data_IF_166757901220
#
_entry.id   IF_166757901220
#
_cell.length_a   1.000
_cell.length_b   1.000
_cell.length_c   1.000
_cell.angle_alpha   90.00
_cell.angle_beta   90.00
_cell.angle_gamma   90.00
#
_symmetry.space_group_name_H-M   'P 1'
#
loop_
_entity.id
_entity.type
_entity.pdbx_description
1 polymer ?
#
# COMPACT_ATOMS: atom_id res chain seq x y z
N UNK A 1 19.96 -6.29 6.91
CA UNK A 1 19.80 -5.26 7.34
C UNK A 1 20.64 -4.32 6.32
N UNK A 2 19.01 -3.12 5.68
CA UNK A 2 19.46 -2.41 4.49
C UNK A 2 20.33 -1.33 5.02
N UNK A 3 21.30 -1.93 4.20
CA UNK A 3 22.34 -0.50 4.54
C UNK A 3 23.06 0.41 3.22
N UNK A 4 22.11 0.32 2.44
CA UNK A 4 22.47 1.32 1.69
C UNK A 4 22.40 2.59 1.04
N UNK A 5 22.03 3.27 2.36
CA UNK A 5 21.50 4.81 2.46
C UNK A 5 22.37 5.00 3.67
N UNK A 6 23.11 6.02 3.08
CA UNK A 6 24.40 7.03 4.04
C UNK A 6 22.89 7.32 5.23
N UNK A 7 24.43 7.85 6.48
CA UNK A 7 23.57 8.59 7.69
C UNK A 7 23.08 9.97 7.75
N UNK A 8 22.57 10.26 6.72
CA UNK A 8 21.72 11.75 6.53
C UNK A 8 20.69 11.84 7.12
N UNK A 9 20.17 12.87 8.29
CA UNK A 9 19.08 12.85 9.02
C UNK A 9 18.14 12.97 8.20
N UNK A 10 17.88 13.65 6.72
CA UNK A 10 16.74 13.60 6.23
C UNK A 10 15.94 12.20 5.80
N UNK A 11 16.74 11.19 5.80
CA UNK A 11 16.42 9.72 4.77
C UNK A 11 15.74 8.84 6.03
N UNK A 12 15.93 9.42 7.46
CA UNK A 12 15.42 8.84 9.11
C UNK A 12 14.26 7.54 7.92
N UNK A 13 13.06 8.65 8.09
CA UNK A 13 11.77 8.14 7.87
C UNK A 13 11.37 7.16 6.48
N UNK A 14 12.00 7.45 5.77
CA UNK A 14 11.78 6.14 4.69
C UNK A 14 13.06 4.68 5.28
N UNK A 15 13.61 4.76 6.24
CA UNK A 15 13.96 3.47 6.53
C UNK A 15 13.02 2.25 6.88
N UNK A 16 12.15 2.66 7.75
CA UNK A 16 11.06 1.26 7.57
C UNK A 16 10.55 1.09 6.56
N UNK A 17 10.51 2.03 5.90
CA UNK A 17 9.17 1.86 4.81
C UNK A 17 10.67 0.52 3.73
N UNK A 18 11.37 1.00 3.60
CA UNK A 18 12.58 0.19 2.32
C UNK A 18 12.79 -0.80 3.13
N UNK A 19 13.18 -1.31 4.45
CA UNK A 19 13.22 -2.46 5.31
C UNK A 19 11.92 -3.70 4.83
N UNK A 20 10.67 -3.04 4.70
CA UNK A 20 9.19 -3.78 4.59
C UNK A 20 9.87 -4.46 2.88
N UNK A 21 10.53 -3.29 2.10
CA UNK A 21 10.74 -4.25 0.96
C UNK A 21 12.43 -4.59 0.48
N UNK A 22 13.06 -4.18 1.10
CA UNK A 22 13.97 -4.96 1.59
C UNK A 22 14.19 -6.40 0.58
N UNK A 23 13.60 -7.15 0.93
CA UNK A 23 13.42 -8.79 0.61
C UNK A 23 13.45 -9.01 -0.55
N UNK A 24 12.95 -7.77 -1.53
CA UNK A 24 12.81 -7.83 -2.87
C UNK A 24 13.87 -7.43 -4.13
N UNK A 25 14.18 -6.09 -3.09
CA UNK A 25 15.59 -5.65 -3.89
C UNK A 25 16.98 -5.78 -3.24
N UNK A 26 17.10 -6.26 -2.31
CA UNK A 26 18.32 -6.21 -2.02
C UNK A 26 19.66 -7.26 -2.59
N UNK A 27 19.24 -8.06 -3.26
CA UNK A 27 20.65 -8.54 -4.79
C UNK A 27 20.59 -7.97 -5.34
N UNK A 28 20.13 -6.98 -5.44
CA UNK A 28 20.48 -5.94 -6.28
C UNK A 28 20.95 -4.18 -5.98
N UNK A 29 20.62 -4.07 -4.85
CA UNK A 29 21.12 -2.68 -4.31
C UNK A 29 22.06 -2.79 -3.74
N UNK A 30 22.49 -3.49 -2.85
CA UNK A 30 23.69 -3.97 -2.35
C UNK A 30 24.85 -3.63 -2.90
N UNK A 31 25.21 -3.41 -4.32
CA UNK A 31 26.01 -3.85 -6.03
C UNK A 31 26.31 -2.07 -5.63
N UNK A 32 25.97 -0.91 -5.19
CA UNK A 32 25.73 0.59 -5.68
C UNK A 32 25.88 1.02 -4.20
N UNK A 33 26.13 2.40 -4.19
CA UNK A 33 25.58 3.24 -2.82
C UNK A 33 24.69 4.34 -3.33
N UNK A 34 23.85 4.19 -2.40
CA UNK A 34 22.12 5.29 -2.95
C UNK A 34 22.30 6.05 -1.77
N UNK A 35 22.46 7.29 -2.53
CA UNK A 35 21.55 8.45 -1.77
C UNK A 35 20.31 9.17 -2.28
N UNK A 36 19.40 9.42 -1.21
CA UNK A 36 18.56 9.72 -1.36
C UNK A 36 18.04 11.48 -1.63
N UNK A 37 17.32 12.17 -1.88
CA UNK A 37 17.36 13.55 -1.53
C UNK A 37 15.59 13.83 -2.10
N UNK A 38 15.15 15.02 -1.13
CA UNK A 38 14.07 15.63 -1.25
C UNK A 38 13.87 16.19 -3.00
N UNK A 39 12.79 15.33 -3.90
CA UNK A 39 12.38 15.99 -4.94
C UNK A 39 11.40 17.11 -4.87
N UNK A 40 10.86 17.53 -6.17
CA UNK A 40 9.70 18.17 -6.32
C UNK A 40 8.24 17.45 -6.65
N UNK A 41 8.24 16.91 -7.92
CA UNK A 41 7.64 16.27 -8.23
C UNK A 41 7.90 14.13 -8.50
N UNK A 42 7.01 13.48 -8.79
CA UNK A 42 7.18 12.38 -9.22
C UNK A 42 9.09 12.25 -8.40
N UNK A 43 9.96 11.23 -9.17
CA UNK A 43 11.42 10.87 -9.24
C UNK A 43 11.80 10.86 -10.30
N UNK A 44 13.24 11.18 -9.63
CA UNK A 44 14.51 10.76 -10.66
C UNK A 44 15.22 9.62 -10.50
N UNK A 45 16.32 9.26 -10.69
CA UNK A 45 17.45 7.99 -10.60
C UNK A 45 18.17 7.85 -11.75
N UNK A 46 19.13 8.25 -11.01
CA UNK A 46 20.46 8.43 -11.83
C UNK A 46 21.68 7.14 -11.07
N UNK A 47 22.30 6.43 -12.10
CA UNK A 47 23.56 5.15 -11.46
C UNK A 47 24.37 5.70 -12.66
N UNK A 48 25.55 5.98 -11.71
CA UNK A 48 26.93 6.36 -12.58
C UNK A 48 27.78 5.46 -11.67
N UNK A 49 28.69 4.74 -12.22
CA UNK A 49 29.92 4.20 -11.99
C UNK A 49 30.05 3.51 -10.43
N UNK A 50 28.86 2.93 -9.89
CA UNK A 50 28.29 2.20 -8.91
C UNK A 50 27.84 3.43 -7.72
N UNK A 51 27.32 4.05 -8.28
CA UNK A 51 27.04 5.48 -7.36
C UNK A 51 26.08 5.91 -8.05
N UNK A 52 24.29 5.37 -6.82
CA UNK A 52 22.83 6.06 -7.01
C UNK A 52 22.72 7.51 -6.74
N UNK A 53 22.04 8.44 -7.35
CA UNK A 53 21.18 9.33 -6.92
C UNK A 53 20.00 9.44 -6.73
N UNK A 54 18.79 9.92 -6.03
CA UNK A 54 17.62 9.42 -6.40
C UNK A 54 16.86 10.86 -5.82
N UNK A 55 16.01 11.43 -6.67
CA UNK A 55 14.86 12.40 -5.97
C UNK A 55 13.50 12.04 -6.27
N UNK A 56 12.89 12.50 -4.83
CA UNK A 56 11.72 11.54 -4.59
C UNK A 56 10.65 12.71 -4.05
N UNK A 57 9.64 13.15 -4.44
CA UNK A 57 8.63 13.74 -4.36
C UNK A 57 8.01 13.37 -2.68
N UNK A 58 8.17 11.86 -2.44
CA UNK A 58 7.46 11.18 -1.80
C UNK A 58 7.88 9.86 -1.40
N UNK A 59 7.39 9.17 0.17
CA UNK A 59 7.94 7.84 0.23
C UNK A 59 7.80 6.57 -0.73
N UNK A 60 6.60 6.72 -1.29
CA UNK A 60 6.10 5.56 -2.36
C UNK A 60 6.79 6.08 -4.00
N UNK A 61 6.67 7.19 -4.36
CA UNK A 61 7.83 7.42 -5.02
C UNK A 61 9.29 6.95 -4.89
N UNK A 62 10.03 7.35 -3.97
CA UNK A 62 11.57 6.65 -3.61
C UNK A 62 11.44 5.07 -3.48
N UNK A 63 10.43 4.70 -2.87
CA UNK A 63 10.40 3.16 -3.11
C UNK A 63 10.29 2.47 -4.44
N UNK A 64 9.26 3.02 -5.29
CA UNK A 64 9.18 2.90 -6.85
C UNK A 64 10.49 3.34 -7.70
N UNK A 65 11.65 4.19 -7.28
CA UNK A 65 12.75 4.83 -7.75
C UNK A 65 13.83 3.63 -7.41
N UNK A 66 13.50 2.97 -6.13
CA UNK A 66 14.41 2.13 -5.69
C UNK A 66 14.25 0.60 -6.61
N UNK A 67 13.14 0.36 -6.87
CA UNK A 67 12.41 -0.51 -7.68
C UNK A 67 13.02 -0.73 -9.27
N UNK A 68 13.07 0.75 -9.28
CA UNK A 68 13.53 1.12 -10.86
C UNK A 68 15.38 0.49 -10.96
N UNK A 69 15.46 0.87 -10.08
CA UNK A 69 17.45 1.08 -10.05
C UNK A 69 17.55 -0.41 -10.14
N UNK A 70 16.81 -0.99 -9.00
CA UNK A 70 16.65 -2.64 -8.62
C UNK A 70 16.98 -3.54 -10.07
N UNK A 71 15.97 -2.75 -10.96
CA UNK A 71 15.47 -3.45 -12.46
C UNK A 71 16.67 -3.16 -13.34
N UNK A 72 17.17 -1.93 -13.56
CA UNK A 72 18.01 -1.83 -13.95
C UNK A 72 19.90 -2.27 -13.73
N UNK A 73 19.66 -2.73 -12.17
CA UNK A 73 21.05 -3.23 -12.46
C UNK A 73 20.67 -4.79 -12.37
N UNK A 74 19.46 -5.18 -12.54
CA UNK A 74 19.50 -6.58 -12.19
C UNK A 74 19.71 -6.93 -14.23
N UNK A 75 19.45 -6.02 -15.06
CA UNK A 75 19.47 -6.37 -16.46
C UNK A 75 20.67 -5.96 -16.89
N UNK A 76 22.00 -5.59 -15.66
CA UNK A 76 23.43 -5.44 -15.94
C UNK A 76 23.50 -4.10 -16.44
N UNK A 77 22.91 -2.77 -16.18
CA UNK A 77 23.12 -1.37 -16.51
C UNK A 77 24.38 -1.10 -15.78
N UNK A 78 25.16 -0.62 -16.45
CA UNK A 78 26.18 -0.20 -15.47
C UNK A 78 26.35 1.48 -15.49
N UNK A 79 25.35 2.16 -16.50
CA UNK A 79 24.74 3.45 -16.13
C UNK A 79 22.94 3.45 -16.74
N UNK A 80 22.57 3.82 -15.62
CA UNK A 80 20.76 4.43 -15.25
C UNK A 80 20.35 5.63 -15.64
N UNK A 81 19.43 6.28 -16.23
CA UNK A 81 18.83 7.36 -15.60
C UNK A 81 17.34 6.91 -15.82
N UNK A 82 16.28 7.64 -14.97
CA UNK A 82 14.85 7.26 -15.04
C UNK A 82 14.37 8.73 -14.53
N UNK A 83 13.55 9.50 -14.86
CA UNK A 83 12.73 10.21 -14.78
C UNK A 83 11.47 10.01 -14.82
N UNK A 84 10.44 10.14 -13.71
CA UNK A 84 9.08 9.75 -13.64
C UNK A 84 8.36 10.85 -12.99
N UNK A 85 6.93 11.52 -13.86
CA UNK A 85 6.35 12.59 -13.40
C UNK A 85 5.14 12.02 -13.23
N UNK A 86 4.17 12.09 -12.39
CA UNK A 86 2.98 11.74 -12.53
C UNK A 86 2.00 12.38 -12.62
N UNK A 87 0.91 12.20 -13.64
CA UNK A 87 0.00 13.66 -13.89
C UNK A 87 -1.28 13.27 -12.88
N UNK A 88 -1.17 12.30 -12.26
CA UNK A 88 -2.62 11.87 -11.20
C UNK A 88 -1.85 12.20 -9.77
N UNK A 89 -2.65 12.93 -8.43
CA UNK A 89 -2.02 12.62 -7.57
C UNK A 89 -2.23 11.48 -6.47
N UNK A 90 -3.44 10.38 -7.04
CA UNK A 90 -3.78 9.33 -6.70
C UNK A 90 -4.11 8.42 -7.20
N UNK A 91 -3.42 6.96 -7.37
CA UNK A 91 -3.04 6.34 -7.65
C UNK A 91 -3.27 4.64 -6.90
N UNK A 92 -4.39 3.83 -7.39
CA UNK A 92 -4.95 3.07 -6.55
C UNK A 92 -5.57 1.88 -6.98
N UNK A 93 -5.93 1.10 -6.00
CA UNK A 93 -6.50 -0.22 -6.19
C UNK A 93 -7.62 -0.21 -5.71
N UNK A 94 -9.20 -1.28 -6.19
CA UNK A 94 -10.23 -1.11 -5.06
C UNK A 94 -10.10 -2.82 -5.14
N UNK A 95 -10.11 -3.33 -3.48
CA UNK A 95 -9.70 -4.60 -3.45
C UNK A 95 -11.47 -4.90 -2.87
N UNK A 96 -12.03 -6.28 -3.49
CA UNK A 96 -13.20 -6.61 -2.86
C UNK A 96 -13.15 -7.48 -1.86
N UNK A 97 -13.38 -7.21 -0.35
CA UNK A 97 -13.70 -8.01 0.72
C UNK A 97 -15.13 -8.40 0.74
N UNK A 98 -15.83 -8.53 0.30
CA UNK A 98 -17.29 -9.00 0.00
C UNK A 98 -17.82 -9.62 -0.57
N UNK A 99 -16.98 -10.36 -1.46
CA UNK A 99 -18.29 -11.88 -2.30
C UNK A 99 -17.06 -12.68 -1.64
N UNK A 100 -17.21 -12.86 -0.42
CA UNK A 100 -16.82 -13.71 0.36
C UNK A 100 -15.46 -13.96 1.05
N UNK A 101 -14.31 -13.89 -0.11
CA UNK A 101 -12.94 -13.92 -0.07
C UNK A 101 -12.57 -12.49 1.00
N UNK A 102 -12.51 -12.62 2.01
CA UNK A 102 -11.39 -11.28 2.87
C UNK A 102 -10.15 -11.23 3.06
N UNK A 103 -9.22 -11.06 2.39
CA UNK A 103 -7.76 -11.06 2.39
C UNK A 103 -7.65 -10.61 4.34
N UNK A 104 -6.58 -11.90 4.49
CA UNK A 104 -6.12 -11.23 6.13
C UNK A 104 -5.24 -10.12 5.89
N UNK A 105 -4.60 -9.60 7.25
CA UNK A 105 -4.07 -8.46 7.63
C UNK A 105 -2.69 -8.58 6.90
N UNK A 106 -1.94 -9.98 7.25
CA UNK A 106 -0.79 -10.54 6.51
C UNK A 106 -1.00 -10.46 4.74
N UNK A 107 -2.24 -10.55 4.45
CA UNK A 107 -2.40 -10.61 2.37
C UNK A 107 -2.25 -8.95 2.27
N UNK A 108 -3.04 -8.59 2.70
CA UNK A 108 -3.05 -6.96 2.80
C UNK A 108 -1.88 -6.15 2.70
N UNK A 109 -0.82 -6.89 3.48
CA UNK A 109 0.31 -6.14 3.79
C UNK A 109 1.63 -6.73 2.96
N UNK A 110 1.03 -7.62 2.02
CA UNK A 110 1.53 -8.44 0.39
C UNK A 110 1.48 -7.50 -0.12
N UNK A 111 0.27 -7.26 -0.61
CA UNK A 111 -0.45 -6.37 -1.52
C UNK A 111 0.07 -4.65 -1.50
N UNK A 112 0.17 -4.13 -0.50
CA UNK A 112 0.62 -3.27 0.05
C UNK A 112 2.15 -3.23 -0.39
N UNK A 113 3.32 -4.11 -0.30
CA UNK A 113 4.50 -3.88 -0.34
C UNK A 113 4.47 -3.57 -1.66
N UNK A 114 3.79 -4.71 -2.35
CA UNK A 114 3.93 -4.48 -4.23
C UNK A 114 3.37 -3.25 -4.82
N UNK A 115 2.16 -2.65 -4.10
CA UNK A 115 1.39 -1.31 -4.88
C UNK A 115 2.67 -0.25 -4.68
N UNK A 116 3.60 -0.13 -3.67
CA UNK A 116 4.95 1.32 -3.31
C UNK A 116 5.70 0.40 -3.91
N UNK A 117 6.20 -0.73 -4.89
CA UNK A 117 7.12 -1.00 -5.56
C UNK A 117 6.61 -0.69 -6.91
N UNK A 118 5.45 -0.55 -7.08
CA UNK A 118 4.57 0.03 -8.65
C UNK A 118 4.40 1.36 -8.62
N UNK A 119 4.39 2.48 -7.36
CA UNK A 119 4.07 3.69 -7.48
C UNK A 119 3.12 4.20 -6.89
N UNK A 120 1.91 3.00 -6.29
CA UNK A 120 0.46 2.98 -6.14
C UNK A 120 0.66 3.69 -4.11
N UNK A 121 -0.13 4.69 -4.16
CA UNK A 121 -0.21 5.71 -2.89
C UNK A 121 -1.56 5.39 -2.40
N UNK A 122 -2.70 4.69 -3.11
CA UNK A 122 -4.28 4.12 -2.51
C UNK A 122 -4.77 3.09 -2.77
N UNK A 123 -5.18 2.49 -1.24
CA UNK A 123 -5.80 1.02 -1.14
C UNK A 123 -7.22 1.68 -0.71
N UNK A 124 -8.28 0.81 -2.02
CA UNK A 124 -9.52 0.98 -1.17
C UNK A 124 -9.64 -0.52 -1.29
N UNK A 125 -10.36 -0.62 0.60
CA UNK A 125 -11.17 -1.97 0.68
C UNK A 125 -12.86 -1.70 0.71
N UNK A 126 -13.09 -2.67 -0.31
CA UNK A 126 -14.79 -2.46 -0.57
C UNK A 126 -15.12 -3.32 0.40
N UNK A 127 -16.11 -2.94 1.53
CA UNK A 127 -16.41 -3.60 2.57
C UNK A 127 -18.28 -3.55 2.69
N UNK A 128 -18.73 -4.28 2.14
CA UNK A 128 -20.09 -4.59 2.61
C UNK A 128 -20.60 -4.50 3.85
N UNK A 129 -20.67 -5.68 4.44
CA UNK A 129 -20.89 -6.08 5.60
C UNK A 129 -19.15 -6.71 7.05
N UNK A 130 -18.58 -6.86 5.99
CA UNK A 130 -16.97 -7.25 6.13
C UNK A 130 -16.29 -6.64 7.18
N UNK A 131 -16.89 -5.41 8.21
CA UNK A 131 -16.06 -4.63 9.19
C UNK A 131 -16.88 -4.60 10.49
N UNK A 132 -16.41 -4.23 11.52
CA UNK A 132 -16.87 -4.39 12.95
C UNK A 132 -17.55 -2.79 13.27
N UNK A 133 -18.68 -3.08 13.64
CA UNK A 133 -19.87 -2.05 14.32
C UNK A 133 -20.24 -2.34 15.86
N UNK A 134 -20.00 -1.79 16.87
CA UNK A 134 -20.19 -2.09 17.89
C UNK A 134 -21.60 -2.53 18.56
N UNK A 135 -22.00 -1.57 18.01
CA UNK A 135 -23.80 -1.33 17.92
C UNK A 135 -24.46 -2.56 17.23
N UNK A 136 -23.64 -3.11 16.31
CA UNK A 136 -24.60 -4.12 15.27
C UNK A 136 -23.96 -5.19 15.05
N UNK A 137 -23.89 -5.71 15.90
CA UNK A 137 -23.27 -7.49 16.13
C UNK A 137 -23.25 -8.54 15.08
N UNK A 138 -24.64 -8.61 14.27
CA UNK A 138 -24.75 -8.94 13.00
C UNK A 138 -24.40 -8.88 11.67
N UNK A 139 -23.31 -7.47 11.60
CA UNK A 139 -22.53 -6.94 10.72
C UNK A 139 -21.35 -7.95 10.44
N UNK A 140 -21.35 -8.30 9.67
CA UNK A 140 -20.41 -9.58 9.27
C UNK A 140 -20.11 -10.88 9.91
N UNK A 141 -21.41 -11.49 10.75
CA UNK A 141 -21.62 -12.03 11.40
C UNK A 141 -21.03 -13.68 10.30
N UNK A 142 -20.05 -14.29 10.98
CA UNK A 142 -19.64 -15.36 10.16
C UNK A 142 -19.22 -15.22 8.45
N UNK A 143 -18.57 -13.98 8.64
CA UNK A 143 -18.18 -13.15 7.21
C UNK A 143 -16.68 -13.35 7.27
N UNK A 144 -15.63 -13.32 8.31
CA UNK A 144 -14.79 -12.86 8.30
C UNK A 144 -14.04 -11.18 8.21
N UNK A 145 -15.26 -10.53 8.95
CA UNK A 145 -15.16 -9.10 9.25
C UNK A 145 -13.61 -8.38 9.72
N UNK A 146 -13.64 -7.59 9.38
CA UNK A 146 -12.08 -7.00 10.00
C UNK A 146 -12.65 -6.20 11.52
N UNK A 147 -11.33 -6.53 12.49
CA UNK A 147 -11.81 -6.06 13.45
C UNK A 147 -10.82 -4.60 13.71
N UNK A 148 -11.72 -3.78 14.66
CA UNK A 148 -10.76 -2.71 14.68
C UNK A 148 -9.57 -2.50 14.44
N UNK A 149 -8.82 -3.24 15.59
CA UNK A 149 -7.49 -3.46 15.98
C UNK A 149 -7.37 -4.20 14.50
N UNK A 150 -7.56 -4.89 13.56
CA UNK A 150 -6.72 -5.53 12.29
C UNK A 150 -6.93 -3.97 10.81
N UNK A 151 -8.14 -3.18 11.36
CA UNK A 151 -7.92 -2.13 10.31
C UNK A 151 -7.15 -1.16 10.35
N UNK A 152 -6.68 -0.90 12.40
CA UNK A 152 -5.79 0.00 12.45
C UNK A 152 -4.24 -0.58 12.06
N UNK A 153 -4.02 -1.72 12.51
CA UNK A 153 -2.92 -2.41 11.84
C UNK A 153 -2.53 -2.47 10.42
N UNK A 154 -3.80 -2.03 9.29
CA UNK A 154 -3.99 -2.56 8.03
C UNK A 154 -3.21 -0.70 8.08
N UNK A 155 -4.26 0.08 8.27
CA UNK A 155 -3.70 1.68 8.03
C UNK A 155 -2.24 1.81 8.40
N UNK A 156 -1.86 1.65 9.87
CA UNK A 156 -0.89 2.49 10.38
C UNK A 156 0.35 1.85 9.05
N UNK A 157 0.33 0.43 8.96
CA UNK A 157 1.52 -0.35 8.04
C UNK A 157 0.92 0.52 6.39
N UNK A 158 0.04 0.52 6.02
CA UNK A 158 -0.15 1.53 4.97
C UNK A 158 0.68 2.72 4.86
N UNK A 159 0.74 3.60 5.78
CA UNK A 159 0.85 4.79 6.30
C UNK A 159 2.64 4.67 5.82
N UNK A 160 2.86 3.61 6.67
CA UNK A 160 4.15 3.50 7.00
C UNK A 160 5.01 3.25 5.16
N UNK A 161 4.30 3.09 4.77
CA UNK A 161 4.54 2.72 2.64
C UNK A 161 4.20 4.21 2.05
N UNK A 162 3.46 4.74 3.42
CA UNK A 162 3.02 6.20 2.20
C UNK A 162 1.88 6.05 1.24
N UNK A 163 0.63 5.39 1.97
CA UNK A 163 -0.35 4.82 1.17
C UNK A 163 -1.43 4.75 1.85
N UNK A 164 -2.18 5.41 1.22
CA UNK A 164 -3.61 5.99 2.18
C UNK A 164 -4.52 4.66 2.07
N UNK A 165 -5.39 4.39 2.74
CA UNK A 165 -6.27 2.94 2.88
C UNK A 165 -7.75 3.59 2.94
N UNK A 166 -8.53 3.86 2.34
CA UNK A 166 -9.72 4.59 1.96
C UNK A 166 -10.79 2.98 1.96
N UNK A 167 -11.46 3.52 3.00
CA UNK A 167 -12.36 2.69 3.08
C UNK A 167 -13.91 2.58 2.53
N UNK A 168 -14.32 1.63 1.20
CA UNK A 168 -15.13 1.81 -0.02
C UNK A 168 -16.29 0.82 1.06
N UNK A 169 -17.34 1.65 1.90
CA UNK A 169 -18.47 1.10 2.65
C UNK A 169 -19.79 1.44 1.82
N UNK A 170 -21.16 0.44 1.93
CA UNK A 170 -22.63 0.58 1.49
C UNK A 170 -22.89 1.01 2.71
N UNK A 171 -24.16 2.08 2.41
CA UNK A 171 -25.35 2.95 2.98
C UNK A 171 -26.60 2.99 2.96
N UNK A 172 -27.03 1.88 1.69
CA UNK A 172 -27.91 1.90 0.74
C UNK A 172 -28.16 0.78 0.34
N UNK A 173 -27.68 -0.08 -0.29
CA UNK A 173 -28.14 -1.12 -1.24
C UNK A 173 -26.69 -2.31 -1.31
N UNK A 174 -26.58 -3.33 -2.10
CA UNK A 174 -25.46 -4.50 -1.38
C UNK A 174 -25.37 -4.66 -0.08
N UNK A 175 -26.58 -4.73 1.28
CA UNK A 175 -25.95 -5.15 2.09
C UNK A 175 -26.85 -6.62 2.50
N UNK A 176 -27.42 -7.73 1.51
CA UNK A 176 -28.30 -8.53 1.38
C UNK A 176 -27.60 -9.30 2.22
N UNK A 177 -26.31 -9.89 2.72
CA UNK A 177 -25.68 -10.19 3.82
C UNK A 177 -26.37 -10.31 5.24
N UNK A 178 -25.85 -8.62 5.32
CA UNK A 178 -26.50 -8.30 6.84
C UNK A 178 -27.85 -8.29 6.37
N UNK A 179 -28.41 -7.85 5.57
CA UNK A 179 -30.04 -7.85 5.83
C UNK A 179 -30.62 -9.37 6.38
N UNK A 180 -30.44 -10.20 5.66
CA UNK A 180 -31.16 -11.55 5.42
C UNK A 180 -31.05 -11.88 7.17
N UNK A 181 -30.71 -11.42 7.77
CA UNK A 181 -30.92 -11.76 9.58
C UNK A 181 -32.55 -10.83 10.09
N UNK A 182 -32.66 -11.51 10.82
CA UNK A 182 -33.90 -10.77 11.49
C UNK A 182 -33.84 -9.60 12.42
N UNK A 183 -32.85 -9.87 13.07
CA UNK A 183 -32.90 -8.53 13.66
C UNK A 183 -32.54 -7.26 12.70
N UNK A 184 -32.50 -7.36 11.40
CA UNK A 184 -32.33 -6.33 10.54
C UNK A 184 -33.54 -5.52 9.81
N UNK A 185 -34.76 -6.43 10.37
CA UNK A 185 -35.92 -6.37 9.62
C UNK A 185 -36.56 -4.56 9.36
N UNK A 186 -36.59 -4.34 10.54
CA UNK A 186 -36.87 -2.82 10.97
C UNK A 186 -35.74 -1.66 10.30
N UNK A 187 -34.71 -2.12 9.39
CA UNK A 187 -33.98 -1.33 8.44
C UNK A 187 -33.53 -1.87 6.60
N UNK A 188 -35.08 -2.50 6.73
CA UNK A 188 -35.16 -3.50 5.40
C UNK A 188 -36.37 -2.13 4.32
N UNK A 189 -36.01 -1.72 3.30
CA UNK A 189 -37.10 -1.38 2.53
C UNK A 189 -37.49 -2.30 2.11
N UNK A 190 -37.36 -2.81 1.06
CA UNK A 190 -37.62 -4.12 0.50
C UNK A 190 -38.07 -5.53 1.40
N UNK A 191 -39.30 -6.27 1.79
CA UNK A 191 -39.29 -7.46 2.65
C UNK A 191 -38.99 -8.53 1.70
N UNK A 192 -37.99 -8.52 0.35
CA UNK A 192 -37.90 -9.44 -0.40
C UNK A 192 -36.49 -9.94 -0.52
N UNK A 193 -35.77 -8.45 -0.48
CA UNK A 193 -34.14 -8.64 0.26
C UNK A 193 -33.68 -8.97 1.33
#
# INVERSE_FOLDING_TARGET
>A
MALYMTDNHQEAFLRPAIREIAPYLDPYLQQVNIHIYPGEEGFSVKLEQGEAILLAAGRVEALRALCALAAAIQNGKASFYLEQQTPFDTRGVMYDCSRNSVPTVATVKLLLRRMALMGLNALMLYTEDTYEVVQTPALGHYRGRYSHAEMREIDDYANLLGIEVIPCIQTVAHLERLLRWSCTADVRDDPTT
#
